data_IF_460333218055
#
_entry.id   IF_460333218055
#
_cell.length_a   1.000
_cell.length_b   1.000
_cell.length_c   1.000
_cell.angle_alpha   90.00
_cell.angle_beta   90.00
_cell.angle_gamma   90.00
#
_symmetry.space_group_name_H-M   'P 1'
#
loop_
_entity.id
_entity.type
_entity.pdbx_description
1 polymer ?
#
# COMPACT_ATOMS: atom_id res chain seq x y z
N UNK A 1 -22.30 11.02 -18.59
CA UNK A 1 -21.58 11.77 -17.61
C UNK A 1 -21.70 11.86 -15.95
N UNK A 2 -23.18 11.71 -15.52
CA UNK A 2 -23.16 11.38 -14.22
C UNK A 2 -22.28 10.45 -13.78
N UNK A 3 -23.03 9.14 -14.32
CA UNK A 3 -22.27 8.06 -14.34
C UNK A 3 -20.72 7.61 -13.40
N UNK A 4 -20.51 8.09 -15.14
CA UNK A 4 -19.32 8.39 -15.23
C UNK A 4 -17.97 8.85 -14.11
N UNK A 5 -18.45 10.43 -13.66
CA UNK A 5 -17.82 10.90 -12.62
C UNK A 5 -18.36 9.94 -11.25
N UNK A 6 -19.47 10.10 -10.74
CA UNK A 6 -19.67 9.14 -10.04
C UNK A 6 -18.42 8.23 -9.40
N UNK A 7 -18.50 7.35 -10.76
CA UNK A 7 -16.96 6.15 -11.15
C UNK A 7 -16.33 6.36 -10.66
N UNK A 8 -15.64 7.22 -11.35
CA UNK A 8 -14.19 7.79 -11.42
C UNK A 8 -13.66 8.21 -9.99
N UNK A 9 -14.84 8.92 -9.16
CA UNK A 9 -14.68 9.74 -8.17
C UNK A 9 -14.73 8.17 -7.18
N UNK A 10 -15.58 7.41 -7.31
CA UNK A 10 -15.53 6.14 -6.91
C UNK A 10 -14.22 5.46 -6.72
N UNK A 11 -13.26 5.67 -8.17
CA UNK A 11 -12.37 4.89 -8.21
C UNK A 11 -11.11 5.93 -7.35
N UNK A 12 -11.14 7.25 -7.01
CA UNK A 12 -10.47 8.11 -6.50
C UNK A 12 -10.52 7.64 -4.36
N UNK A 13 -11.51 7.47 -4.31
CA UNK A 13 -12.36 7.02 -3.05
C UNK A 13 -11.68 5.71 -2.21
N UNK A 14 -11.92 4.98 -3.30
CA UNK A 14 -11.15 3.50 -3.29
C UNK A 14 -9.60 3.26 -2.80
N UNK A 15 -8.65 4.22 -3.96
CA UNK A 15 -7.55 4.49 -4.24
C UNK A 15 -6.82 5.32 -2.57
N UNK A 16 -7.74 6.17 -2.06
CA UNK A 16 -7.31 6.79 -0.88
C UNK A 16 -7.68 5.81 0.48
N UNK A 17 -8.32 4.93 0.42
CA UNK A 17 -8.77 3.82 1.58
C UNK A 17 -7.67 2.72 1.06
N UNK A 18 -6.61 2.36 0.16
CA UNK A 18 -5.57 1.68 0.02
C UNK A 18 -4.42 2.69 0.69
N UNK A 19 -4.33 3.52 0.36
CA UNK A 19 -2.97 4.68 0.30
C UNK A 19 -3.43 4.65 2.26
N UNK A 20 -4.27 4.76 2.75
CA UNK A 20 -4.67 5.00 3.87
C UNK A 20 -4.81 3.77 5.39
N UNK A 21 -4.86 2.06 4.14
CA UNK A 21 -4.12 0.92 4.63
C UNK A 21 -2.61 0.75 4.65
N UNK A 22 -2.34 1.23 3.37
CA UNK A 22 -0.86 1.35 3.76
C UNK A 22 -0.02 1.85 4.81
N UNK A 23 -0.67 3.00 4.99
CA UNK A 23 0.05 4.05 6.28
C UNK A 23 -0.22 3.99 7.57
N UNK A 24 -1.64 2.89 7.76
CA UNK A 24 -1.57 2.52 8.72
C UNK A 24 -0.61 0.99 9.23
N UNK A 25 -0.12 0.50 8.08
CA UNK A 25 0.70 0.10 8.55
C UNK A 25 2.20 -0.26 8.72
N UNK A 26 2.46 1.39 8.52
CA UNK A 26 4.05 1.64 8.73
C UNK A 26 4.69 1.70 10.09
N UNK A 27 3.27 2.52 11.17
CA UNK A 27 3.46 2.21 12.49
C UNK A 27 4.04 0.64 12.76
N UNK A 28 3.51 -0.15 12.65
CA UNK A 28 3.32 -2.02 12.99
C UNK A 28 5.16 -2.26 12.67
N UNK A 29 5.17 -2.02 11.12
CA UNK A 29 6.41 -2.36 10.40
C UNK A 29 7.63 -1.65 11.15
N UNK A 30 7.75 -0.24 11.94
CA UNK A 30 8.74 0.26 12.25
C UNK A 30 8.71 -0.14 13.57
N UNK A 31 7.70 -0.89 14.47
CA UNK A 31 7.80 -0.92 15.61
C UNK A 31 8.28 -2.37 15.70
N UNK A 32 7.84 -3.30 14.59
CA UNK A 32 8.39 -5.23 14.44
C UNK A 32 10.10 -4.57 14.31
N UNK A 33 10.52 -3.93 13.45
CA UNK A 33 11.70 -3.10 13.02
C UNK A 33 12.81 -3.08 14.17
N UNK A 34 12.14 -2.47 15.30
CA UNK A 34 12.59 -1.78 16.69
C UNK A 34 13.03 -2.52 17.80
N UNK A 35 12.53 -4.51 17.46
CA UNK A 35 12.35 -5.02 18.46
C UNK A 35 12.84 -6.25 18.04
N UNK A 36 14.67 -6.24 17.69
CA UNK A 36 15.58 -7.52 17.88
C UNK A 36 15.83 -7.95 19.02
N UNK A 37 15.98 -9.07 19.66
CA UNK A 37 16.11 -9.32 20.60
C UNK A 37 18.04 -10.32 20.16
N UNK A 38 18.86 -10.09 21.35
CA UNK A 38 20.29 -10.42 21.13
C UNK A 38 20.20 -11.18 22.15
N UNK A 39 21.17 -12.46 21.91
CA UNK A 39 21.43 -12.87 23.07
C UNK A 39 21.56 -13.30 24.30
N UNK A 40 21.43 -11.75 24.68
CA UNK A 40 22.02 -11.14 26.12
C UNK A 40 20.89 -10.44 26.57
N UNK A 41 19.77 -10.08 25.44
CA UNK A 41 17.97 -10.15 26.57
C UNK A 41 18.08 -11.56 26.68
N UNK A 42 18.13 -12.37 26.06
CA UNK A 42 17.43 -14.21 26.34
C UNK A 42 18.39 -14.39 27.42
N UNK A 43 17.96 -15.13 28.05
CA UNK A 43 18.72 -16.23 29.29
C UNK A 43 20.18 -16.80 28.14
N UNK A 44 21.03 -16.82 28.91
CA UNK A 44 22.00 -17.81 28.63
C UNK A 44 21.85 -19.14 27.88
N UNK A 45 20.97 -20.21 28.55
CA UNK A 45 20.49 -21.25 27.73
C UNK A 45 18.96 -21.06 26.96
N UNK A 46 18.54 -19.89 26.94
CA UNK A 46 18.22 -19.89 25.37
C UNK A 46 18.63 -18.87 24.27
N UNK A 47 19.98 -18.52 24.43
CA UNK A 47 20.89 -17.79 23.14
C UNK A 47 21.67 -19.58 22.92
N UNK A 48 22.21 -20.44 23.80
CA UNK A 48 22.67 -21.59 23.37
C UNK A 48 21.78 -22.25 22.44
N UNK A 49 20.60 -22.39 22.91
CA UNK A 49 19.47 -23.20 22.11
C UNK A 49 18.92 -22.18 20.88
N UNK A 50 19.76 -21.21 20.41
CA UNK A 50 19.12 -20.42 19.21
C UNK A 50 17.84 -19.71 19.34
N UNK A 51 17.52 -19.63 20.26
CA UNK A 51 16.02 -18.66 20.35
C UNK A 51 16.29 -17.49 19.41
N UNK A 52 17.24 -16.47 20.02
CA UNK A 52 17.36 -15.65 19.60
C UNK A 52 17.41 -15.36 18.20
N UNK A 53 18.18 -16.61 17.17
CA UNK A 53 18.44 -16.58 15.96
C UNK A 53 16.98 -16.70 15.47
N UNK A 54 16.25 -17.52 16.13
CA UNK A 54 15.10 -18.10 15.64
C UNK A 54 13.95 -17.14 15.92
N UNK A 55 14.03 -16.17 16.78
CA UNK A 55 13.39 -14.94 17.25
C UNK A 55 13.35 -13.71 16.34
N UNK A 56 14.56 -13.42 15.53
CA UNK A 56 14.84 -12.59 14.84
C UNK A 56 14.31 -13.07 13.39
N UNK A 57 14.90 -14.39 12.92
CA UNK A 57 14.22 -15.21 11.82
C UNK A 57 12.81 -14.64 11.54
N UNK A 58 12.16 -14.70 12.28
CA UNK A 58 10.31 -14.73 12.58
C UNK A 58 10.03 -13.10 12.63
N UNK A 59 10.95 -12.15 13.29
CA UNK A 59 10.89 -10.72 13.47
C UNK A 59 10.93 -10.32 11.94
N UNK A 60 11.93 -11.00 11.05
CA UNK A 60 12.34 -10.47 9.90
C UNK A 60 12.00 -10.82 8.90
N UNK A 61 10.97 -12.19 8.56
CA UNK A 61 9.73 -12.39 7.90
C UNK A 61 8.58 -11.83 8.20
N UNK A 62 7.97 -11.23 9.26
CA UNK A 62 7.05 -10.15 9.72
C UNK A 62 7.18 -8.98 9.31
N UNK A 63 8.48 -8.64 9.74
CA UNK A 63 9.19 -6.87 9.02
C UNK A 63 8.86 -7.48 6.85
N UNK A 64 9.19 -8.31 6.69
CA UNK A 64 9.11 -8.47 5.21
C UNK A 64 7.44 -8.57 4.69
N UNK A 65 7.04 -9.29 5.21
CA UNK A 65 5.30 -9.26 4.80
C UNK A 65 4.79 -7.87 4.94
N UNK A 66 5.09 -7.12 5.81
CA UNK A 66 4.40 -5.66 6.43
C UNK A 66 5.09 -4.92 4.99
N UNK A 67 6.39 -5.05 4.65
CA UNK A 67 6.82 -3.78 3.42
C UNK A 67 6.26 -4.27 2.53
N UNK A 68 5.96 -5.67 2.34
CA UNK A 68 5.03 -5.92 0.76
C UNK A 68 3.93 -5.57 0.60
N UNK A 69 3.18 -5.44 1.83
CA UNK A 69 1.57 -5.18 2.09
C UNK A 69 1.62 -3.76 2.20
N UNK A 70 2.01 -2.79 2.85
CA UNK A 70 2.26 -1.52 2.27
C UNK A 70 2.96 -1.14 1.06
N UNK A 71 4.06 -1.85 0.01
CA UNK A 71 3.90 -1.48 -1.13
C UNK A 71 2.62 -1.92 -2.15
N UNK A 72 2.17 -3.28 -1.61
CA UNK A 72 1.07 -3.52 -2.65
C UNK A 72 0.22 -2.45 -2.51
N UNK A 73 -0.75 -2.02 -1.13
CA UNK A 73 -1.32 -1.19 -1.14
C UNK A 73 -1.07 0.21 -1.81
N UNK A 74 0.23 0.80 -1.41
CA UNK A 74 0.49 1.90 -2.67
C UNK A 74 0.75 1.71 -3.73
N UNK A 75 0.95 0.70 -4.63
CA UNK A 75 0.71 0.39 -5.48
C UNK A 75 -0.78 0.30 -6.53
N UNK A 76 -1.29 0.05 -5.62
CA UNK A 76 -3.23 -0.30 -6.21
C UNK A 76 -3.58 1.29 -5.68
N UNK A 77 -2.99 1.59 -5.04
CA UNK A 77 -3.51 3.39 -5.26
C UNK A 77 -3.13 4.35 -5.86
N UNK A 78 -2.09 4.10 -6.69
CA UNK A 78 -1.66 5.07 -7.44
C UNK A 78 -2.01 4.10 -8.38
N UNK A 79 -2.33 2.91 -9.12
CA UNK A 79 -2.74 2.58 -10.26
C UNK A 79 -4.34 2.80 -10.20
N UNK A 80 -5.11 2.99 -9.09
CA UNK A 80 -6.48 3.30 -9.11
C UNK A 80 -6.78 5.03 -9.76
N UNK A 81 -6.04 5.56 -9.16
CA UNK A 81 -5.60 7.45 -9.28
C UNK A 81 -5.67 7.40 -11.14
N UNK A 82 -4.54 6.77 -11.50
CA UNK A 82 -3.84 6.72 -12.64
C UNK A 82 -4.99 6.56 -13.60
N UNK A 83 -5.89 5.26 -13.44
CA UNK A 83 -6.48 4.87 -14.18
C UNK A 83 -7.80 5.63 -14.07
N UNK A 84 -8.59 5.95 -13.44
CA UNK A 84 -9.21 7.59 -12.99
C UNK A 84 -9.11 8.95 -13.81
N UNK A 85 -7.73 9.26 -13.93
CA UNK A 85 -7.15 10.15 -14.61
C UNK A 85 -6.94 9.91 -16.56
N UNK A 86 -7.12 8.76 -16.49
CA UNK A 86 -6.78 8.58 -17.77
C UNK A 86 -8.31 8.35 -18.31
N UNK A 87 -9.60 7.58 -17.71
CA UNK A 87 -10.76 7.98 -18.48
C UNK A 87 -11.16 8.92 -18.16
N UNK A 88 -10.86 10.19 -16.98
CA UNK A 88 -11.54 11.77 -17.15
C UNK A 88 -10.66 12.56 -18.17
N UNK A 89 -9.13 11.92 -18.77
CA UNK A 89 -8.81 12.77 -20.15
C UNK A 89 -9.61 12.33 -21.28
N UNK A 90 -9.92 11.09 -21.49
CA UNK A 90 -10.08 10.39 -22.10
C UNK A 90 -11.55 10.97 -23.14
N UNK A 91 -12.69 11.13 -21.78
CA UNK A 91 -13.99 11.48 -21.62
C UNK A 91 -14.11 12.93 -22.42
N UNK A 92 -13.03 14.09 -21.27
CA UNK A 92 -12.61 15.25 -22.49
C UNK A 92 -11.98 15.54 -23.49
N UNK A 93 -11.32 14.78 -23.73
CA UNK A 93 -10.53 14.37 -25.31
C UNK A 93 -12.37 14.04 -26.50
N UNK A 94 -13.03 13.24 -25.85
CA UNK A 94 -14.02 12.77 -26.77
C UNK A 94 -15.18 14.17 -27.19
N UNK A 95 -15.48 14.89 -25.85
CA UNK A 95 -16.71 15.67 -25.72
C UNK A 95 -16.02 17.10 -26.73
N UNK A 96 -14.62 17.30 -26.47
CA UNK A 96 -13.96 18.41 -27.10
C UNK A 96 -14.02 18.25 -29.13
N UNK A 97 -13.76 16.72 -29.23
CA UNK A 97 -14.03 16.30 -30.79
C UNK A 97 -15.50 16.29 -31.28
N UNK A 98 -16.55 15.54 -30.70
CA UNK A 98 -17.71 16.13 -31.16
C UNK A 98 -18.12 17.23 -31.09
N UNK A 99 -18.27 18.25 -29.82
CA UNK A 99 -18.05 19.75 -30.54
C UNK A 99 -17.96 20.22 -31.16
N UNK A 100 -16.72 19.78 -32.14
CA UNK A 100 -15.55 20.25 -33.18
C UNK A 100 -16.49 19.76 -34.64
N UNK A 101 -17.43 18.51 -34.92
CA UNK A 101 -17.73 18.13 -35.63
C UNK A 101 -19.63 18.36 -35.77
N UNK A 102 -20.35 19.41 -35.05
CA UNK A 102 -21.26 19.77 -35.24
C UNK A 102 -21.58 21.21 -35.39
N UNK A 103 -19.97 21.60 -35.59
CA UNK A 103 -20.32 23.19 -36.40
C UNK A 103 -19.85 23.36 -37.68
#
# INVERSE_FOLDING_TARGET
MTDLNAALDAMRDDATVWATAADSLEAPRDEVTELPLSGAEMSMWAADLGLDRTYNEARAKVETVLSQAVAGFRELAVGLRAAADTYQREEEANLHSFNRLDR
#
